data_IF_742447339502
#
_entry.id   IF_742447339502
#
_cell.length_a   1.000
_cell.length_b   1.000
_cell.length_c   1.000
_cell.angle_alpha   90.00
_cell.angle_beta   90.00
_cell.angle_gamma   90.00
#
_symmetry.space_group_name_H-M   'P 1'
#
loop_
_entity.id
_entity.type
_entity.pdbx_description
1 polymer ?
#
# COMPACT_ATOMS: atom_id res chain seq x y z
N UNK A 1 -10.29 2.56 -54.39
CA UNK A 1 -10.11 0.94 -53.37
C UNK A 1 -9.20 2.20 -51.98
N UNK A 2 -9.58 2.67 -50.98
CA UNK A 2 -9.17 2.77 -49.60
C UNK A 2 -8.73 1.78 -48.66
N UNK A 3 -7.56 1.42 -48.88
CA UNK A 3 -7.03 0.35 -47.78
C UNK A 3 -6.91 0.97 -46.35
N UNK A 4 -7.34 1.34 -45.31
CA UNK A 4 -6.70 1.43 -43.75
C UNK A 4 -5.62 0.69 -43.60
N UNK A 5 -4.92 1.29 -42.70
CA UNK A 5 -3.79 0.47 -41.99
C UNK A 5 -4.07 0.95 -40.68
N UNK A 6 -4.32 -0.26 -39.45
CA UNK A 6 -3.89 -0.30 -38.05
C UNK A 6 -4.11 -1.72 -37.99
N UNK A 7 -3.31 -2.92 -37.69
CA UNK A 7 -3.51 -3.64 -36.84
C UNK A 7 -2.42 -3.39 -35.86
N UNK A 8 -3.17 -3.00 -34.60
CA UNK A 8 -2.56 -3.56 -33.09
C UNK A 8 -2.22 -5.02 -33.28
N UNK A 9 -0.95 -5.57 -32.50
CA UNK A 9 -0.49 -5.99 -31.74
C UNK A 9 1.11 -6.23 -31.31
N UNK A 10 0.89 -5.71 -30.17
CA UNK A 10 2.48 -5.48 -29.40
C UNK A 10 2.58 -4.12 -28.32
N UNK A 11 1.37 -4.56 -27.27
CA UNK A 11 1.69 -3.47 -26.19
C UNK A 11 2.49 -4.20 -25.20
N UNK A 12 3.76 -3.78 -25.88
CA UNK A 12 4.99 -3.84 -24.86
C UNK A 12 4.48 -2.83 -22.93
N UNK A 13 3.64 -3.55 -22.19
CA UNK A 13 3.75 -2.86 -20.58
C UNK A 13 4.87 -2.98 -20.69
N UNK A 14 5.84 -2.06 -20.39
CA UNK A 14 6.97 -2.23 -19.49
C UNK A 14 6.50 -1.75 -18.06
N UNK A 15 6.26 -2.47 -17.35
CA UNK A 15 6.00 -2.57 -15.97
C UNK A 15 7.70 -2.86 -15.55
N UNK A 16 7.85 -1.03 -14.73
CA UNK A 16 8.98 -1.20 -14.00
C UNK A 16 8.37 -1.03 -13.02
N UNK A 17 8.62 -2.24 -12.51
CA UNK A 17 7.70 -2.97 -11.17
C UNK A 17 9.25 -3.89 -10.54
N UNK A 18 9.82 -3.17 -9.50
CA UNK A 18 10.93 -4.22 -9.03
C UNK A 18 10.03 -5.24 -8.05
N UNK A 19 10.05 -6.47 -8.79
CA UNK A 19 10.06 -7.61 -8.39
C UNK A 19 10.88 -8.63 -9.37
N UNK A 20 11.56 -9.02 -8.17
CA UNK A 20 12.45 -10.30 -9.12
C UNK A 20 11.36 -11.06 -9.82
N UNK A 21 12.61 -11.26 -11.15
CA UNK A 21 12.22 -11.94 -12.24
C UNK A 21 11.53 -13.36 -12.02
N UNK A 22 10.49 -13.83 -12.53
CA UNK A 22 9.74 -15.01 -12.78
C UNK A 22 8.93 -15.80 -11.84
N UNK A 23 7.94 -14.85 -11.24
CA UNK A 23 6.67 -14.85 -10.40
C UNK A 23 5.42 -14.13 -10.97
N UNK A 24 4.47 -15.05 -11.53
CA UNK A 24 3.15 -14.17 -11.74
C UNK A 24 3.03 -13.07 -11.27
N UNK A 25 2.95 -12.45 -12.15
CA UNK A 25 2.37 -11.17 -11.41
C UNK A 25 0.62 -10.90 -10.40
N UNK A 26 1.13 -10.69 -9.13
CA UNK A 26 0.20 -11.06 -8.54
C UNK A 26 -0.61 -9.39 -8.20
N UNK A 27 -1.65 -9.22 -8.33
CA UNK A 27 -2.01 -7.54 -7.70
C UNK A 27 -2.04 -7.16 -6.29
N UNK A 28 -1.08 -7.20 -6.27
CA UNK A 28 -0.89 -6.54 -4.90
C UNK A 28 -1.16 -4.66 -4.12
N UNK A 29 -1.92 -4.15 -4.56
CA UNK A 29 -2.66 -2.91 -4.67
C UNK A 29 -1.57 -1.90 -4.90
N UNK A 30 -0.58 -2.24 -5.36
CA UNK A 30 0.84 -1.45 -5.49
C UNK A 30 0.12 -0.15 -6.65
N UNK A 31 -0.19 -0.89 -7.99
CA UNK A 31 -0.55 0.10 -8.79
C UNK A 31 -1.86 0.93 -8.44
N UNK A 32 -2.88 0.93 -7.26
CA UNK A 32 -3.36 1.69 -6.68
C UNK A 32 -2.92 2.60 -5.86
N UNK A 33 -1.44 2.15 -5.40
CA UNK A 33 -0.74 3.08 -3.94
C UNK A 33 0.49 3.94 -4.79
N UNK A 34 0.94 3.07 -6.10
CA UNK A 34 1.95 4.06 -6.41
C UNK A 34 1.96 5.48 -6.97
N UNK A 35 0.88 5.79 -7.50
CA UNK A 35 0.86 7.29 -7.56
C UNK A 35 1.02 7.97 -6.08
N UNK A 36 1.02 7.37 -5.29
CA UNK A 36 0.79 8.25 -4.15
C UNK A 36 2.29 8.55 -3.42
N UNK A 37 2.93 7.46 -3.76
CA UNK A 37 4.36 7.13 -3.18
C UNK A 37 5.41 9.10 -3.08
N UNK A 38 5.68 9.29 -4.81
CA UNK A 38 6.10 10.68 -4.29
C UNK A 38 5.74 11.43 -2.95
N UNK A 39 4.28 11.72 -2.55
CA UNK A 39 3.88 12.34 -1.00
C UNK A 39 4.13 12.19 -0.16
N UNK A 40 4.89 10.71 -0.31
CA UNK A 40 5.80 9.75 1.31
C UNK A 40 6.79 10.49 1.07
N UNK A 41 7.85 10.39 -0.14
CA UNK A 41 8.86 11.18 -0.08
C UNK A 41 9.18 12.61 -0.12
N UNK A 42 8.29 13.01 -0.43
CA UNK A 42 8.10 14.90 0.13
C UNK A 42 7.41 15.11 1.48
N UNK A 43 7.48 14.01 2.31
CA UNK A 43 6.86 14.23 4.04
C UNK A 43 5.35 14.56 3.91
N UNK A 44 5.00 14.54 2.88
CA UNK A 44 3.17 15.14 2.89
C UNK A 44 2.67 14.33 3.30
N UNK A 45 2.92 13.73 4.77
CA UNK A 45 2.01 12.85 5.15
C UNK A 45 0.60 12.76 5.15
N UNK A 46 -0.12 14.25 5.61
CA UNK A 46 -1.49 14.58 5.62
C UNK A 46 -2.29 14.06 4.45
N UNK A 47 -1.55 14.66 3.94
CA UNK A 47 -2.28 14.82 2.16
C UNK A 47 -2.24 13.08 1.61
N UNK A 48 -1.38 12.51 1.62
CA UNK A 48 -1.14 11.28 1.14
C UNK A 48 -2.03 10.08 1.78
N UNK A 49 -2.34 10.77 3.48
CA UNK A 49 -3.47 9.99 4.22
C UNK A 49 -4.86 9.78 3.88
N UNK A 50 -5.16 10.94 3.37
CA UNK A 50 -6.38 11.44 2.47
C UNK A 50 -6.54 10.71 1.08
N UNK A 51 -5.57 10.83 0.19
CA UNK A 51 -5.61 9.91 -0.87
C UNK A 51 -5.64 8.74 -1.04
N UNK A 52 -4.79 7.94 0.42
CA UNK A 52 -4.51 6.45 0.35
C UNK A 52 -6.03 6.10 1.08
N UNK A 53 -6.04 6.77 1.72
CA UNK A 53 -7.67 6.50 2.16
C UNK A 53 -8.96 6.31 1.52
N UNK A 54 -8.91 7.15 0.38
CA UNK A 54 -9.78 7.07 -0.87
C UNK A 54 -9.55 5.75 -1.41
N UNK A 55 -8.35 4.91 -1.76
CA UNK A 55 -8.32 3.92 -2.23
C UNK A 55 -8.95 3.02 -1.77
N UNK A 56 -9.28 2.64 -0.30
CA UNK A 56 -9.80 2.03 0.34
C UNK A 56 -11.09 1.57 0.68
N UNK A 57 -11.90 2.59 0.04
CA UNK A 57 -13.07 3.05 0.40
C UNK A 57 -14.38 2.01 -0.19
N UNK A 58 -13.34 1.12 -1.24
CA UNK A 58 -14.00 -0.53 -1.34
C UNK A 58 -14.05 -1.37 -1.09
N UNK A 59 -13.22 -1.58 0.02
CA UNK A 59 -12.51 -2.80 1.16
C UNK A 59 -11.67 -3.40 -0.01
N UNK A 60 -10.76 -2.75 -0.53
CA UNK A 60 -10.00 -3.43 -2.00
C UNK A 60 -9.03 -4.59 -0.78
N UNK A 61 -9.41 -6.08 -1.13
CA UNK A 61 -8.84 -7.32 -0.54
C UNK A 61 -6.89 -7.10 -0.49
N UNK A 62 -6.66 -6.02 -0.53
CA UNK A 62 -4.73 -5.66 -0.74
C UNK A 62 -4.39 -5.32 0.53
N UNK A 63 -3.85 -6.85 1.64
CA UNK A 63 -3.26 -6.07 2.60
C UNK A 63 -2.03 -4.75 2.68
N UNK A 64 -1.19 -4.96 1.51
CA UNK A 64 -0.30 -4.21 1.14
C UNK A 64 -0.81 -2.73 1.00
N UNK A 65 -2.01 -2.38 0.41
CA UNK A 65 -2.55 -0.84 0.64
C UNK A 65 -3.15 -0.57 1.68
N UNK A 66 -3.38 -1.10 2.60
CA UNK A 66 -4.10 -0.69 4.13
C UNK A 66 -2.51 -0.30 4.70
N UNK A 67 -1.95 -1.35 4.74
CA UNK A 67 -0.07 -1.23 5.56
C UNK A 67 0.18 -0.19 4.66
N UNK A 68 0.66 0.30 3.77
CA UNK A 68 1.47 1.72 2.69
C UNK A 68 0.02 3.08 3.76
N UNK A 69 -0.80 2.55 3.71
CA UNK A 69 -2.06 3.76 4.13
C UNK A 69 -1.49 3.93 5.58
N UNK A 70 -1.63 2.93 6.58
CA UNK A 70 -1.20 3.04 8.28
C UNK A 70 -0.01 3.93 7.89
N UNK A 71 1.18 3.68 6.76
CA UNK A 71 2.57 4.32 7.21
C UNK A 71 2.13 5.38 7.09
N UNK A 72 1.46 5.95 6.08
CA UNK A 72 1.16 7.41 6.01
C UNK A 72 0.47 8.23 7.08
N UNK A 73 -0.62 7.60 7.50
CA UNK A 73 -0.78 8.13 8.87
C UNK A 73 -0.66 8.06 10.11
N UNK A 74 0.63 7.22 10.16
CA UNK A 74 1.10 6.88 11.35
C UNK A 74 2.38 8.48 11.51
N UNK A 75 3.12 8.44 10.09
CA UNK A 75 3.89 9.55 9.71
C UNK A 75 3.07 11.18 9.40
N UNK A 76 1.99 10.80 9.59
CA UNK A 76 0.45 12.27 10.09
C UNK A 76 0.61 12.25 11.32
N UNK A 77 0.82 11.53 12.44
CA UNK A 77 0.25 11.70 13.26
C UNK A 77 -1.25 11.12 13.63
N UNK A 78 -1.81 10.71 12.29
CA UNK A 78 -3.29 10.34 12.37
C UNK A 78 -2.81 8.19 13.78
N UNK A 79 -2.75 8.23 14.82
CA UNK A 79 -2.26 6.90 15.29
C UNK A 79 -3.55 6.27 15.32
N UNK A 80 -4.86 6.41 15.91
CA UNK A 80 -5.56 5.64 15.72
C UNK A 80 -6.76 4.88 14.53
N UNK A 81 -6.47 6.06 13.31
CA UNK A 81 -6.39 5.46 11.92
C UNK A 81 -5.49 4.86 11.15
N UNK A 82 -4.20 5.01 11.65
CA UNK A 82 -2.99 3.70 11.01
C UNK A 82 -3.00 2.69 11.83
N UNK A 83 -3.62 2.16 13.24
CA UNK A 83 -3.96 1.14 14.41
C UNK A 83 -4.87 0.60 13.57
N UNK A 84 -6.09 1.22 13.04
CA UNK A 84 -7.16 0.65 12.36
C UNK A 84 -6.46 -0.23 10.99
N UNK A 85 -6.37 0.74 10.00
CA UNK A 85 -5.49 0.15 8.73
C UNK A 85 -4.34 -0.72 8.94
N UNK A 86 -3.73 -0.62 9.80
CA UNK A 86 -2.81 -1.65 10.29
C UNK A 86 -3.05 -3.15 10.45
N UNK A 87 -4.45 -3.32 11.43
CA UNK A 87 -5.15 -4.45 11.56
C UNK A 87 -5.55 -5.26 10.52
N UNK A 88 -6.25 -3.97 9.54
CA UNK A 88 -6.88 -4.86 8.15
C UNK A 88 -5.65 -5.44 7.53
N UNK A 89 -4.86 -4.90 7.44
CA UNK A 89 -3.00 -5.34 6.60
C UNK A 89 -3.20 -6.53 7.40
N UNK A 90 -3.38 -7.08 8.33
CA UNK A 90 -2.28 -8.21 8.76
C UNK A 90 -3.81 -8.98 8.90
N UNK A 91 -5.00 -9.02 8.96
CA UNK A 91 -6.28 -9.83 8.87
C UNK A 91 -6.14 -10.24 7.71
N UNK A 92 -5.49 -9.66 6.39
CA UNK A 92 -5.64 -9.52 4.92
C UNK A 92 -4.22 -10.25 4.61
N UNK A 93 -3.25 -10.06 5.25
CA UNK A 93 -1.63 -10.97 4.99
C UNK A 93 -0.84 -10.65 6.29
N UNK A 94 -1.28 -11.84 6.89
CA UNK A 94 -0.42 -12.13 8.17
C UNK A 94 0.96 -11.86 8.41
N UNK A 95 1.99 -12.15 7.22
CA UNK A 95 3.54 -11.50 7.34
C UNK A 95 3.42 -10.16 7.37
N UNK A 96 2.72 -9.32 7.46
CA UNK A 96 2.37 -7.88 7.50
C UNK A 96 2.88 -7.68 8.70
N UNK A 97 2.39 -8.36 9.86
CA UNK A 97 2.83 -8.14 11.33
C UNK A 97 4.23 -7.78 11.38
N UNK A 98 4.83 -9.30 10.63
CA UNK A 98 7.17 -9.19 10.99
C UNK A 98 6.74 -8.00 10.36
N UNK A 99 6.63 -7.68 8.86
CA UNK A 99 7.06 -6.01 8.91
C UNK A 99 6.95 -4.66 9.73
N UNK A 100 5.47 -4.91 9.90
CA UNK A 100 5.21 -3.88 11.18
C UNK A 100 5.93 -3.46 12.34
N UNK A 101 6.47 -4.77 13.18
CA UNK A 101 7.69 -4.50 13.71
C UNK A 101 8.86 -4.08 13.56
N UNK A 102 9.09 -4.17 12.26
CA UNK A 102 10.43 -3.46 11.93
C UNK A 102 10.50 -1.92 10.98
N UNK A 103 9.34 -2.03 10.41
CA UNK A 103 8.83 -0.66 10.08
C UNK A 103 9.30 1.08 10.62
N UNK A 104 10.20 1.80 10.18
CA UNK A 104 10.03 2.43 11.13
C UNK A 104 8.75 3.95 10.82
N UNK A 105 8.27 3.64 9.37
CA UNK A 105 7.32 4.65 9.65
C UNK A 105 6.24 4.23 10.73
N UNK A 106 5.96 2.94 10.97
CA UNK A 106 5.17 2.62 12.16
C UNK A 106 5.95 3.15 13.52
N UNK A 107 6.78 3.21 13.49
CA UNK A 107 7.79 3.00 14.96
C UNK A 107 6.83 4.34 16.24
N UNK A 108 6.00 5.19 15.76
CA UNK A 108 4.72 6.13 16.56
C UNK A 108 3.79 4.91 17.23
N UNK A 109 3.39 3.80 16.83
CA UNK A 109 2.34 2.45 17.09
C UNK A 109 2.89 1.54 17.78
N UNK A 110 3.97 1.66 17.76
CA UNK A 110 4.87 1.02 19.03
C UNK A 110 4.83 0.47 19.78
N UNK A 111 4.21 2.16 20.60
CA UNK A 111 3.91 2.48 21.98
C UNK A 111 2.80 2.04 22.39
N UNK A 112 1.44 1.99 21.54
CA UNK A 112 0.46 1.64 21.78
C UNK A 112 0.07 0.21 22.09
N UNK A 113 -0.76 -0.14 22.77
CA UNK A 113 -0.89 -1.91 23.62
C UNK A 113 -1.66 -2.25 22.29
N UNK A 114 -2.20 -1.65 21.66
CA UNK A 114 -2.91 -1.97 20.65
C UNK A 114 -2.21 -2.81 19.21
N UNK A 115 -0.99 -1.96 19.43
CA UNK A 115 -0.27 -2.08 18.28
C UNK A 115 0.12 -3.57 18.86
N UNK A 116 0.83 -4.34 19.97
CA UNK A 116 1.14 -5.53 20.09
C UNK A 116 -0.19 -6.50 20.15
N UNK A 117 -1.08 -6.04 20.24
CA UNK A 117 -2.29 -6.81 20.11
C UNK A 117 -2.53 -7.52 17.96
N UNK A 118 -2.27 -6.27 17.40
CA UNK A 118 -2.30 -6.52 16.09
C UNK A 118 -0.88 -7.47 15.59
N UNK A 119 -0.17 -7.03 16.24
CA UNK A 119 1.09 -7.70 15.67
C UNK A 119 1.47 -8.83 16.40
N UNK A 120 0.92 -9.36 17.44
CA UNK A 120 1.05 -10.68 18.42
C UNK A 120 0.03 -11.50 18.06
N UNK A 121 -0.96 -11.31 17.46
CA UNK A 121 -1.80 -12.66 17.16
C UNK A 121 -1.49 -13.48 15.74
#
# INVERSE_FOLDING_TARGET
KRTAFAREAGTTLLAIGAGAAGKPYQPGGWELFAPLFPLFEAGQYEEGADRANALLADDPPYGALYFNTACFEARAGRIDDALAHLRRAVELSPYLADLAREDDDLAALRDQPVFTEIVGG
#
